data_IF_695373532034
#
_entry.id   IF_695373532034
#
_cell.length_a   1.000
_cell.length_b   1.000
_cell.length_c   1.000
_cell.angle_alpha   90.00
_cell.angle_beta   90.00
_cell.angle_gamma   90.00
#
_symmetry.space_group_name_H-M   'P 1'
#
loop_
_entity.id
_entity.type
_entity.pdbx_description
1 polymer ?
#
# COMPACT_ATOMS: atom_id res chain seq x y z
N UNK A 1 -121.05 0.58 25.75
CA UNK A 1 -119.46 -0.08 25.58
C UNK A 1 -118.30 0.32 23.63
N UNK A 2 -117.14 0.18 23.85
CA UNK A 2 -116.13 0.93 23.47
C UNK A 2 -115.28 2.29 23.38
N UNK A 3 -114.66 2.64 23.55
CA UNK A 3 -113.35 3.02 22.78
C UNK A 3 -113.51 4.42 21.99
N UNK A 4 -112.85 5.39 22.17
CA UNK A 4 -111.06 5.33 22.29
C UNK A 4 -110.78 7.37 22.73
N UNK A 5 -109.68 7.04 23.62
CA UNK A 5 -108.75 7.81 23.88
C UNK A 5 -107.68 7.88 22.89
N UNK A 6 -107.70 9.09 22.50
CA UNK A 6 -106.36 9.73 21.34
C UNK A 6 -105.99 11.15 21.66
N UNK A 7 -105.50 11.20 22.91
CA UNK A 7 -104.81 12.56 22.64
C UNK A 7 -104.36 12.85 21.32
N UNK A 8 -103.75 14.01 20.93
CA UNK A 8 -103.67 14.63 19.86
C UNK A 8 -102.34 15.71 20.54
N UNK A 9 -100.52 15.39 20.58
CA UNK A 9 -100.04 16.49 20.73
C UNK A 9 -100.19 17.48 19.85
N UNK A 10 -99.78 19.01 20.85
CA UNK A 10 -99.55 19.98 19.88
C UNK A 10 -98.78 20.15 19.17
N UNK A 11 -98.72 20.66 17.80
CA UNK A 11 -97.63 21.01 16.78
C UNK A 11 -96.92 21.98 17.24
N UNK A 12 -95.69 20.95 17.87
CA UNK A 12 -94.64 22.06 18.04
C UNK A 12 -93.68 22.49 16.23
N UNK A 13 -94.51 24.03 15.58
CA UNK A 13 -93.61 24.47 15.06
C UNK A 13 -92.37 24.56 14.90
N UNK A 14 -91.28 23.52 14.86
CA UNK A 14 -89.82 24.39 14.79
C UNK A 14 -89.56 24.33 13.59
N UNK A 15 -88.61 25.68 13.64
CA UNK A 15 -88.38 26.64 12.89
C UNK A 15 -87.04 26.16 11.65
N UNK A 16 -87.60 25.30 11.32
CA UNK A 16 -86.99 24.41 10.14
C UNK A 16 -85.37 25.55 9.62
N UNK A 17 -85.96 27.17 9.67
CA UNK A 17 -84.36 27.93 9.28
C UNK A 17 -83.39 28.40 10.24
N UNK A 18 -84.26 27.68 11.45
CA UNK A 18 -83.29 27.63 12.83
C UNK A 18 -82.13 26.75 12.93
N UNK A 19 -82.44 24.98 12.12
CA UNK A 19 -81.73 24.26 11.91
C UNK A 19 -80.81 24.68 11.13
N UNK A 20 -81.31 24.78 9.92
CA UNK A 20 -80.67 25.27 8.55
C UNK A 20 -79.40 25.85 8.83
N UNK A 21 -79.66 27.11 9.80
CA UNK A 21 -78.34 28.13 10.06
C UNK A 21 -77.45 27.33 10.96
N UNK A 22 -78.10 26.55 11.82
CA UNK A 22 -76.92 25.83 12.74
C UNK A 22 -76.22 24.38 11.76
N UNK A 23 -76.54 23.76 10.86
CA UNK A 23 -76.16 22.85 10.29
C UNK A 23 -74.77 23.91 9.50
N UNK A 24 -75.23 24.92 8.71
CA UNK A 24 -74.73 26.36 7.85
C UNK A 24 -73.50 26.47 8.75
N UNK A 25 -73.93 26.60 9.93
CA UNK A 25 -72.34 27.41 10.87
C UNK A 25 -71.64 26.31 11.53
N UNK A 26 -72.23 25.13 11.68
CA UNK A 26 -71.48 23.76 12.05
C UNK A 26 -70.56 23.61 11.08
N UNK A 27 -70.91 23.35 10.03
CA UNK A 27 -70.22 23.26 8.54
C UNK A 27 -69.40 24.42 8.36
N UNK A 28 -69.41 25.29 8.47
CA UNK A 28 -68.22 26.39 8.16
C UNK A 28 -67.32 26.04 9.25
N UNK A 29 -67.67 25.73 10.54
CA UNK A 29 -66.63 25.76 11.38
C UNK A 29 -65.54 24.46 11.29
N UNK A 30 -66.54 23.82 11.05
CA UNK A 30 -65.29 22.17 10.76
C UNK A 30 -64.54 22.50 9.68
N UNK A 31 -64.98 23.14 8.53
CA UNK A 31 -63.98 23.67 7.30
C UNK A 31 -63.18 24.57 7.32
N UNK A 32 -63.41 25.72 8.54
CA UNK A 32 -62.09 26.42 8.44
C UNK A 32 -61.46 25.98 9.76
N UNK A 33 -61.75 25.26 10.43
CA UNK A 33 -60.50 24.61 11.51
C UNK A 33 -59.94 23.40 11.16
N UNK A 34 -60.34 22.76 10.26
CA UNK A 34 -59.33 21.72 9.63
C UNK A 34 -58.76 22.22 8.69
N UNK A 35 -59.12 23.33 7.62
CA UNK A 35 -58.52 24.11 6.64
C UNK A 35 -57.08 24.70 7.18
N UNK A 36 -57.70 25.55 8.50
CA UNK A 36 -56.74 26.51 9.09
C UNK A 36 -55.39 25.42 9.78
N UNK A 37 -55.70 24.20 10.61
CA UNK A 37 -54.92 23.49 10.66
C UNK A 37 -53.96 22.58 9.58
N UNK A 38 -54.23 22.20 8.90
CA UNK A 38 -53.60 21.84 7.47
C UNK A 38 -52.25 22.68 6.95
N UNK A 39 -53.33 24.00 6.64
CA UNK A 39 -52.36 25.19 6.35
C UNK A 39 -50.96 25.63 6.93
N UNK A 40 -51.06 25.29 8.55
CA UNK A 40 -50.04 25.62 9.38
C UNK A 40 -49.15 23.89 9.76
N UNK A 41 -50.15 23.20 9.47
CA UNK A 41 -48.87 21.90 10.09
C UNK A 41 -48.00 21.34 8.87
N UNK A 42 -46.79 21.82 9.24
CA UNK A 42 -45.75 21.39 8.68
C UNK A 42 -44.99 19.95 8.83
N UNK A 43 -45.39 19.12 7.79
CA UNK A 43 -44.78 17.45 8.00
C UNK A 43 -43.49 17.76 8.09
N UNK A 44 -42.42 17.15 9.31
CA UNK A 44 -41.15 16.84 9.30
C UNK A 44 -40.66 15.33 8.76
N UNK A 45 -40.04 15.32 7.34
CA UNK A 45 -40.08 14.78 6.72
C UNK A 45 -38.47 14.38 6.91
N UNK A 46 -38.00 12.90 7.65
CA UNK A 46 -36.34 12.78 8.00
C UNK A 46 -35.51 11.47 6.56
N UNK A 47 -35.34 12.70 5.88
CA UNK A 47 -34.27 11.28 4.75
C UNK A 47 -33.43 10.37 5.38
N UNK A 48 -33.79 9.36 6.47
CA UNK A 48 -32.36 8.64 7.09
C UNK A 48 -31.84 7.67 5.34
N UNK A 49 -30.46 8.66 5.03
CA UNK A 49 -29.77 8.18 3.57
C UNK A 49 -28.46 7.23 4.80
N UNK A 50 -28.31 6.02 3.98
CA UNK A 50 -27.42 5.51 4.63
C UNK A 50 -25.90 5.49 3.98
N UNK A 51 -25.12 6.83 4.45
CA UNK A 51 -24.20 7.33 3.89
C UNK A 51 -22.76 6.55 4.48
N UNK A 52 -22.64 5.46 3.39
CA UNK A 52 -20.94 4.56 3.41
C UNK A 52 -19.59 5.76 3.04
N UNK A 53 -19.07 6.15 4.16
CA UNK A 53 -18.10 6.65 4.13
C UNK A 53 -16.69 5.07 3.36
N UNK A 54 -16.56 5.45 2.17
CA UNK A 54 -15.54 4.65 1.44
C UNK A 54 -14.32 5.17 1.26
N UNK A 55 -13.60 5.10 2.46
CA UNK A 55 -11.86 5.22 2.47
C UNK A 55 -11.12 5.24 0.40
N UNK A 56 -11.33 6.53 -0.33
CA UNK A 56 -10.24 6.12 -1.07
C UNK A 56 -9.04 5.97 -0.68
N UNK A 57 -8.85 4.36 -0.61
CA UNK A 57 -7.06 3.96 -0.44
C UNK A 57 -6.99 2.48 -1.51
N UNK A 58 -6.57 2.58 -2.79
CA UNK A 58 -6.38 1.46 -3.18
C UNK A 58 -5.02 0.60 -1.86
N UNK A 59 -5.48 -0.46 -1.90
CA UNK A 59 -4.37 -1.11 -0.90
C UNK A 59 -3.24 -1.38 -1.69
N UNK A 60 -1.94 -0.91 -1.71
CA UNK A 60 -0.82 -1.35 -2.28
C UNK A 60 -0.27 -2.49 -2.32
N UNK A 61 -0.12 -3.56 -2.19
CA UNK A 61 0.76 -4.39 -1.75
C UNK A 61 2.32 -4.42 -2.21
N UNK A 62 2.92 -4.29 -1.57
CA UNK A 62 4.25 -4.22 -1.34
C UNK A 62 5.11 -5.57 -1.53
N UNK A 63 5.15 -5.77 -2.28
CA UNK A 63 6.21 -7.39 -2.42
C UNK A 63 7.47 -7.17 -2.98
N UNK A 64 8.67 -7.61 -2.28
CA UNK A 64 9.82 -7.49 -2.95
C UNK A 64 9.84 -8.85 -4.19
N UNK A 65 10.63 -8.70 -4.99
CA UNK A 65 10.73 -9.40 -6.17
C UNK A 65 11.60 -10.77 -6.14
N UNK A 66 12.54 -10.54 -5.12
CA UNK A 66 13.24 -11.52 -4.33
C UNK A 66 12.98 -12.23 -3.64
N UNK A 67 12.29 -11.89 -2.45
CA UNK A 67 12.02 -12.35 -1.09
C UNK A 67 13.14 -12.20 -0.28
N UNK A 68 12.85 -12.76 0.44
CA UNK A 68 14.33 -12.46 1.81
C UNK A 68 13.60 -12.57 3.38
N UNK A 69 14.75 -12.91 4.69
CA UNK A 69 14.44 -13.01 5.54
C UNK A 69 14.39 -11.24 6.33
N UNK A 70 12.91 -11.23 6.86
CA UNK A 70 12.88 -9.31 7.35
C UNK A 70 13.96 -9.64 8.80
N UNK A 71 14.51 -8.21 8.74
CA UNK A 71 15.16 -7.84 9.83
C UNK A 71 14.87 -6.54 10.27
N UNK A 72 14.61 -5.94 9.93
CA UNK A 72 13.50 -5.07 10.49
C UNK A 72 12.51 -4.09 9.81
N UNK A 73 11.20 -3.84 10.43
CA UNK A 73 10.15 -3.17 10.35
C UNK A 73 10.27 -2.08 10.83
N UNK A 74 10.16 -1.02 10.37
CA UNK A 74 10.68 0.31 10.35
C UNK A 74 8.99 1.25 10.54
N UNK A 75 7.47 0.37 10.64
CA UNK A 75 6.62 1.11 10.55
C UNK A 75 5.54 0.11 11.35
N UNK A 76 4.74 0.47 12.37
CA UNK A 76 3.18 0.09 12.98
C UNK A 76 2.42 0.06 12.17
N UNK A 77 0.92 -0.47 12.44
CA UNK A 77 0.28 -0.83 12.34
C UNK A 77 -0.74 0.69 12.26
N UNK A 78 -0.80 1.65 11.28
CA UNK A 78 -1.10 2.56 11.09
C UNK A 78 -0.28 4.13 10.61
N UNK A 79 0.49 3.76 10.38
CA UNK A 79 1.95 4.83 10.30
C UNK A 79 1.34 5.22 8.94
N UNK A 80 1.80 6.90 8.96
CA UNK A 80 1.34 7.26 7.53
C UNK A 80 3.17 7.17 6.50
N UNK A 81 2.93 6.83 6.05
CA UNK A 81 4.48 7.00 4.98
C UNK A 81 4.50 7.81 3.62
N UNK A 82 5.60 8.10 3.54
CA UNK A 82 6.01 8.73 1.97
C UNK A 82 6.45 8.05 1.07
N UNK A 83 6.62 8.37 -0.15
CA UNK A 83 7.28 7.90 -1.27
C UNK A 83 8.89 7.88 -1.02
N UNK A 84 9.70 6.88 -0.65
CA UNK A 84 11.21 6.85 -0.62
C UNK A 84 11.42 6.46 1.35
N UNK A 85 10.59 6.13 2.17
CA UNK A 85 10.76 6.07 3.48
C UNK A 85 11.20 4.53 3.03
N UNK A 86 11.99 4.40 4.28
CA UNK A 86 12.48 2.60 4.68
C UNK A 86 11.31 1.99 5.31
N UNK A 87 10.51 1.55 4.92
CA UNK A 87 9.36 1.13 5.49
C UNK A 87 10.08 -0.78 6.10
N UNK A 88 10.71 -1.11 5.45
CA UNK A 88 10.99 -2.62 5.80
C UNK A 88 12.85 -3.32 5.69
N UNK A 89 13.32 -3.51 6.19
CA UNK A 89 14.88 -4.00 5.65
C UNK A 89 14.78 -5.26 5.51
N UNK A 90 15.42 -6.03 4.92
CA UNK A 90 15.81 -7.82 4.59
C UNK A 90 16.95 -7.95 5.21
N UNK A 91 17.29 -9.00 5.25
CA UNK A 91 18.85 -9.68 5.79
C UNK A 91 19.35 -9.51 4.52
N UNK A 92 20.61 -8.64 4.02
CA UNK A 92 21.70 -8.96 2.99
C UNK A 92 22.95 -9.61 3.54
N UNK A 93 22.97 -10.51 4.27
CA UNK A 93 24.04 -11.28 4.59
C UNK A 93 24.20 -13.07 3.05
N UNK A 94 23.04 -12.50 2.96
CA UNK A 94 23.00 -13.78 1.56
C UNK A 94 23.63 -13.28 0.36
N UNK A 95 23.03 -11.95 0.37
CA UNK A 95 23.47 -11.61 -1.08
C UNK A 95 24.95 -11.14 -1.05
N UNK A 96 25.17 -10.09 0.43
CA UNK A 96 26.80 -10.09 0.58
C UNK A 96 27.57 -10.70 0.22
N UNK A 97 27.02 -12.23 0.99
CA UNK A 97 28.27 -13.27 0.51
C UNK A 97 28.53 -13.98 -0.55
N UNK A 98 26.77 -14.33 -1.26
CA UNK A 98 27.04 -14.30 -3.40
C UNK A 98 27.92 -12.88 -3.90
N UNK A 99 27.86 -11.87 -3.39
CA UNK A 99 29.02 -11.10 -4.09
C UNK A 99 30.00 -10.51 -3.71
N UNK A 100 30.33 -11.36 -2.57
CA UNK A 100 32.09 -11.66 -1.88
C UNK A 100 32.89 -12.95 -2.81
N UNK A 101 31.57 -13.84 -2.86
CA UNK A 101 32.58 -14.94 -3.75
C UNK A 101 32.46 -14.64 -5.46
N UNK A 102 31.93 -14.18 -6.00
CA UNK A 102 31.83 -13.69 -7.00
C UNK A 102 32.81 -12.58 -7.37
N UNK A 103 32.86 -11.70 -6.58
CA UNK A 103 34.14 -10.94 -6.68
C UNK A 103 35.55 -11.58 -6.52
N UNK A 104 35.61 -12.50 -5.64
CA UNK A 104 36.67 -12.65 -5.32
C UNK A 104 36.81 -13.95 -6.64
N UNK A 105 36.08 -14.26 -6.98
CA UNK A 105 36.19 -15.52 -8.19
C UNK A 105 36.90 -14.64 -9.55
N UNK A 106 36.08 -13.24 -9.68
CA UNK A 106 36.87 -12.22 -10.35
C UNK A 106 37.96 -11.72 -10.10
N UNK A 107 38.74 -11.49 -9.25
CA UNK A 107 39.52 -11.37 -9.19
C UNK A 107 41.17 -12.17 -9.19
N UNK A 108 40.40 -13.34 -8.68
CA UNK A 108 41.39 -14.57 -9.20
C UNK A 108 41.69 -14.75 -10.70
N UNK A 109 40.50 -14.64 -11.70
CA UNK A 109 40.59 -15.00 -13.10
C UNK A 109 41.02 -13.29 -13.40
N UNK A 110 41.50 -12.32 -13.32
CA UNK A 110 41.86 -11.23 -13.34
C UNK A 110 43.23 -11.74 -13.92
N UNK A 111 43.79 -11.82 -12.82
CA UNK A 111 44.96 -11.94 -11.92
C UNK A 111 45.97 -13.09 -12.90
N UNK A 112 45.16 -14.19 -12.98
CA UNK A 112 45.42 -15.16 -13.97
C UNK A 112 45.33 -15.03 -15.62
N UNK A 113 44.52 -13.80 -16.01
CA UNK A 113 44.62 -13.44 -17.21
C UNK A 113 46.12 -12.84 -17.47
N UNK A 114 46.01 -11.35 -16.63
CA UNK A 114 47.68 -10.88 -16.50
C UNK A 114 49.04 -11.86 -16.32
N UNK A 115 48.87 -12.76 -15.75
CA UNK A 115 49.80 -13.58 -16.33
C UNK A 115 50.18 -14.32 -17.52
N UNK A 116 48.79 -14.47 -17.54
CA UNK A 116 48.72 -15.76 -19.29
C UNK A 116 49.72 -14.92 -20.42
N UNK A 117 48.88 -13.68 -20.05
CA UNK A 117 49.34 -12.42 -21.01
C UNK A 117 50.95 -11.55 -21.51
N UNK A 118 51.16 -11.89 -19.85
CA UNK A 118 52.59 -12.02 -19.60
C UNK A 118 53.34 -12.99 -20.05
N UNK A 119 53.25 -13.98 -19.59
CA UNK A 119 53.71 -15.54 -20.41
C UNK A 119 53.66 -15.81 -21.95
N UNK A 120 52.55 -14.97 -22.38
CA UNK A 120 52.46 -14.51 -24.07
C UNK A 120 53.10 -14.26 -24.41
N UNK A 121 53.72 -13.11 -23.86
CA UNK A 121 53.67 -11.53 -24.79
C UNK A 121 56.09 -11.89 -24.20
N UNK A 122 55.64 -12.81 -23.38
CA UNK A 122 57.86 -13.18 -22.99
C UNK A 122 58.14 -12.11 -22.59
N UNK A 123 57.55 -11.67 -21.69
CA UNK A 123 58.05 -10.40 -20.84
C UNK A 123 58.42 -10.60 -19.38
N UNK A 124 59.39 -9.95 -18.95
CA UNK A 124 59.99 -10.12 -17.25
C UNK A 124 59.12 -9.96 -16.36
N UNK A 125 58.21 -9.67 -16.08
CA UNK A 125 57.28 -9.28 -15.33
C UNK A 125 55.54 -9.14 -15.63
N UNK A 126 54.98 -9.65 -14.59
CA UNK A 126 53.40 -9.19 -15.02
C UNK A 126 52.43 -7.91 -14.49
N UNK A 127 52.11 -7.61 -15.61
CA UNK A 127 51.54 -6.28 -15.26
C UNK A 127 49.81 -6.40 -14.63
N UNK A 128 49.50 -6.30 -13.35
CA UNK A 128 48.21 -6.62 -13.45
C UNK A 128 47.47 -5.69 -13.61
N UNK A 129 45.96 -5.30 -13.63
CA UNK A 129 44.94 -4.32 -13.56
C UNK A 129 45.50 -3.33 -12.57
N UNK A 130 45.22 -2.12 -13.42
CA UNK A 130 45.36 -1.55 -11.84
C UNK A 130 44.07 -1.18 -11.00
N UNK A 131 42.82 -1.28 -10.75
CA UNK A 131 41.45 -1.62 -9.93
C UNK A 131 42.16 -2.50 -9.55
N UNK A 132 42.66 -4.21 -9.84
CA UNK A 132 43.23 -5.18 -9.02
C UNK A 132 44.19 -4.67 -8.04
N UNK A 133 45.14 -4.03 -8.41
CA UNK A 133 46.21 -3.70 -7.54
C UNK A 133 46.03 -2.66 -6.46
N UNK A 134 45.29 -1.47 -6.82
CA UNK A 134 44.27 -0.92 -5.92
C UNK A 134 43.18 -1.61 -4.97
N UNK A 135 42.56 -2.56 -5.30
CA UNK A 135 42.20 -3.46 -4.13
C UNK A 135 42.86 -4.32 -3.18
N UNK A 136 43.71 -4.83 -3.93
CA UNK A 136 44.99 -5.50 -3.26
C UNK A 136 45.50 -4.69 -2.14
N UNK A 137 46.03 -3.51 -2.20
CA UNK A 137 46.10 -2.15 -1.33
C UNK A 137 45.22 -2.43 0.30
N UNK A 138 43.93 -2.52 0.06
CA UNK A 138 42.91 -2.56 0.58
C UNK A 138 42.41 -4.08 1.32
N UNK A 139 42.49 -5.02 0.88
CA UNK A 139 42.95 -6.14 1.20
C UNK A 139 43.78 -7.33 0.88
N UNK A 140 43.98 -7.94 1.95
CA UNK A 140 44.72 -8.52 1.87
C UNK A 140 44.74 -10.24 1.34
N UNK A 141 43.82 -10.36 1.01
CA UNK A 141 43.35 -11.70 0.41
C UNK A 141 43.79 -12.07 -1.14
N UNK A 142 43.38 -10.48 -1.61
CA UNK A 142 43.83 -10.32 -2.75
C UNK A 142 45.12 -10.01 -3.18
N UNK A 143 46.04 -9.52 -2.25
CA UNK A 143 47.42 -9.41 -2.37
C UNK A 143 47.77 -10.58 -2.26
N UNK A 144 47.63 -11.69 -1.59
CA UNK A 144 48.00 -13.05 -1.55
C UNK A 144 47.68 -13.67 -2.64
N UNK A 145 46.29 -13.11 -3.22
CA UNK A 145 45.97 -14.21 -4.95
C UNK A 145 47.37 -13.73 -5.92
N UNK A 146 47.44 -11.85 -6.30
CA UNK A 146 48.31 -11.28 -7.31
C UNK A 146 49.86 -11.87 -6.66
N UNK A 147 50.44 -12.09 -5.48
CA UNK A 147 51.82 -12.51 -5.00
C UNK A 147 51.88 -14.28 -5.23
N UNK A 148 50.56 -14.65 -5.48
CA UNK A 148 50.65 -16.17 -5.65
C UNK A 148 50.66 -16.09 -7.21
N UNK A 149 50.08 -15.70 -8.07
CA UNK A 149 50.25 -15.54 -9.70
C UNK A 149 51.64 -15.31 -10.05
N UNK A 150 52.08 -14.18 -9.45
CA UNK A 150 54.14 -13.50 -9.72
C UNK A 150 54.65 -14.92 -9.10
N UNK A 151 54.76 -15.27 -8.16
CA UNK A 151 55.42 -16.69 -7.98
C UNK A 151 55.31 -17.67 -9.08
N UNK A 152 54.41 -17.77 -9.19
CA UNK A 152 53.82 -19.04 -10.69
C UNK A 152 54.87 -18.63 -11.53
N UNK A 153 54.77 -17.07 -11.96
CA UNK A 153 55.32 -16.42 -13.14
C UNK A 153 56.73 -16.78 -13.37
N UNK A 154 57.48 -16.39 -12.37
CA UNK A 154 58.82 -16.34 -11.78
C UNK A 154 59.21 -18.22 -11.93
N UNK A 155 59.05 -18.74 -11.70
CA UNK A 155 58.79 -20.36 -11.81
C UNK A 155 58.67 -20.88 -12.71
N UNK A 156 57.86 -20.36 -13.71
CA UNK A 156 57.74 -20.36 -15.26
C UNK A 156 58.78 -20.24 -15.71
N UNK A 157 59.36 -19.29 -15.66
CA UNK A 157 60.54 -18.50 -16.35
C UNK A 157 61.64 -18.68 -15.95
N UNK A 158 61.52 -19.02 -14.78
CA UNK A 158 62.97 -19.81 -14.41
C UNK A 158 63.14 -21.30 -15.03
N UNK A 159 62.31 -22.06 -15.05
CA UNK A 159 61.93 -22.98 -15.79
C UNK A 159 62.81 -23.32 -17.71
N UNK A 160 61.85 -21.98 -18.20
CA UNK A 160 61.84 -21.54 -19.78
C UNK A 160 63.91 -20.98 -19.61
N UNK A 161 63.87 -20.99 -18.80
CA UNK A 161 66.00 -20.31 -19.10
C UNK A 161 66.57 -21.34 -18.81
N UNK A 162 66.34 -22.34 -17.91
CA UNK A 162 66.74 -23.36 -17.66
C UNK A 162 66.98 -24.38 -18.59
N UNK A 163 66.01 -24.49 -19.63
CA UNK A 163 65.63 -25.54 -21.20
C UNK A 163 66.66 -24.75 -21.84
N UNK A 164 67.03 -23.73 -22.26
CA UNK A 164 67.73 -23.19 -23.22
C UNK A 164 69.38 -22.70 -23.05
N UNK A 165 69.91 -23.18 -21.48
CA UNK A 165 71.15 -23.15 -21.55
C UNK A 165 72.07 -24.58 -21.64
#
# INVERSE_FOLDING_TARGET
MFKSSSTQPAEQSWSARKFMRLGLVTASILVISVGGWSAFASINGAVLAEGRLKVQGERQVVQHLNGGIVTELNVREGDTVQAGDVVLRLDGRRVEGELSIVTNQLQEVLARIARLEAEQAGVAATEFPAELISVAAADEEVAAILQGQERLFQARLDRLHREQD
#
